data_IF_515130501253
#
_entry.id   IF_515130501253
#
_cell.length_a   1.000
_cell.length_b   1.000
_cell.length_c   1.000
_cell.angle_alpha   90.00
_cell.angle_beta   90.00
_cell.angle_gamma   90.00
#
_symmetry.space_group_name_H-M   'P 1'
#
loop_
_entity.id
_entity.type
_entity.pdbx_description
1 polymer ?
#
# COMPACT_ATOMS: atom_id res chain seq x y z
N UNK A 1 -17.81 14.39 6.81
CA UNK A 1 -17.42 13.10 6.25
C UNK A 1 -16.15 12.73 6.68
N UNK A 2 -15.43 11.74 7.39
CA UNK A 2 -14.45 11.94 7.90
C UNK A 2 -12.92 11.19 6.87
N UNK A 3 -12.56 11.45 6.46
CA UNK A 3 -11.13 11.10 5.38
C UNK A 3 -10.15 10.35 6.38
N UNK A 4 -10.02 8.63 5.97
CA UNK A 4 -9.14 7.99 6.13
C UNK A 4 -8.20 8.06 5.26
N UNK A 5 -6.80 8.15 4.95
CA UNK A 5 -6.20 7.79 3.87
C UNK A 5 -5.21 6.49 4.42
N UNK A 6 -5.33 5.43 4.53
CA UNK A 6 -4.26 4.20 4.92
C UNK A 6 -3.09 4.56 3.82
N UNK A 7 -3.43 4.20 2.12
CA UNK A 7 -2.35 4.84 1.50
C UNK A 7 -1.45 6.11 1.36
N UNK A 8 -1.98 6.81 2.29
CA UNK A 8 -1.25 8.35 2.31
C UNK A 8 -0.31 8.05 3.56
N UNK A 9 -0.84 7.34 4.64
CA UNK A 9 -0.49 7.01 6.16
C UNK A 9 1.05 6.43 5.66
N UNK A 10 0.68 5.30 4.99
CA UNK A 10 2.05 4.16 4.82
C UNK A 10 3.27 4.79 3.92
N UNK A 11 2.79 5.91 2.95
CA UNK A 11 3.42 5.98 2.06
C UNK A 11 4.42 7.83 2.58
N UNK A 12 3.75 8.34 3.20
CA UNK A 12 4.24 9.66 3.21
C UNK A 12 4.23 10.01 5.12
N UNK A 13 3.47 9.74 5.33
CA UNK A 13 3.41 9.57 6.81
C UNK A 13 3.99 8.25 8.05
N UNK A 14 4.58 7.45 6.99
CA UNK A 14 5.17 6.24 7.56
C UNK A 14 4.39 5.05 8.60
N UNK A 15 3.08 6.06 9.15
CA UNK A 15 1.95 4.68 9.60
C UNK A 15 0.99 4.33 9.48
N UNK A 16 -0.02 3.00 9.50
CA UNK A 16 -1.53 2.79 9.09
C UNK A 16 -1.95 2.76 9.88
N UNK A 17 -3.36 2.50 9.65
CA UNK A 17 -4.62 2.37 10.92
C UNK A 17 -4.63 1.14 11.06
N UNK A 18 -4.47 0.82 11.81
CA UNK A 18 -5.31 -0.88 12.52
C UNK A 18 -6.39 -1.28 13.03
N UNK A 19 -6.58 0.26 13.82
CA UNK A 19 -8.19 0.20 14.38
C UNK A 19 -8.63 1.78 13.69
N UNK A 20 -9.88 1.16 13.20
CA UNK A 20 -10.79 2.24 12.68
C UNK A 20 -11.36 3.20 13.31
N UNK A 21 -11.37 4.53 14.09
CA UNK A 21 -11.90 5.03 14.72
C UNK A 21 -13.52 4.91 14.59
N UNK A 22 -13.85 5.89 15.81
CA UNK A 22 -15.36 5.73 15.72
C UNK A 22 -16.04 6.57 15.62
N UNK A 23 -16.99 6.84 14.51
CA UNK A 23 -17.26 8.02 13.59
C UNK A 23 -18.61 8.23 13.89
N UNK A 24 -19.20 7.41 14.84
CA UNK A 24 -20.61 7.44 14.99
C UNK A 24 -21.63 7.34 14.14
N UNK A 25 -22.53 8.39 13.83
CA UNK A 25 -22.91 8.21 12.15
C UNK A 25 -22.45 8.99 11.08
N UNK A 26 -21.46 9.73 10.85
CA UNK A 26 -20.74 10.12 9.97
C UNK A 26 -19.78 8.97 9.10
N UNK A 27 -20.39 8.51 7.85
CA UNK A 27 -19.77 7.95 6.92
C UNK A 27 -18.09 7.50 6.94
N UNK A 28 -17.00 6.63 7.04
CA UNK A 28 -16.12 6.93 7.03
C UNK A 28 -15.27 6.33 5.64
N UNK A 29 -14.72 7.57 4.90
CA UNK A 29 -14.35 7.09 3.66
C UNK A 29 -12.78 6.98 3.43
N UNK A 30 -11.88 5.86 3.08
CA UNK A 30 -11.06 5.58 3.11
C UNK A 30 -10.15 5.31 1.92
N UNK A 31 -8.90 5.83 1.80
CA UNK A 31 -7.93 5.19 0.69
C UNK A 31 -7.28 3.93 1.09
N UNK A 32 -7.44 3.30 0.54
CA UNK A 32 -7.03 1.78 0.41
C UNK A 32 -5.45 1.33 -0.46
N UNK A 33 -5.43 2.13 -1.83
CA UNK A 33 -4.39 1.97 -2.48
C UNK A 33 -3.57 1.46 -2.15
N UNK A 34 -2.69 1.15 -0.83
CA UNK A 34 -1.32 0.99 -0.51
C UNK A 34 -1.47 -1.06 -0.14
N UNK A 35 -2.92 -1.40 0.86
CA UNK A 35 -3.23 -1.98 1.64
C UNK A 35 -4.50 -2.61 0.51
N UNK A 36 -4.73 -2.45 -0.42
CA UNK A 36 -6.38 -3.44 -1.14
C UNK A 36 -6.14 -4.45 -1.23
N UNK A 37 -6.31 -5.88 -1.00
CA UNK A 37 -6.06 -7.20 -1.10
C UNK A 37 -4.88 -7.57 -0.49
N UNK A 38 -4.54 -6.86 0.54
CA UNK A 38 -2.92 -7.36 1.51
C UNK A 38 -3.48 -8.76 2.30
N UNK A 39 -5.05 -7.69 3.07
CA UNK A 39 -5.59 -8.89 3.87
C UNK A 39 -7.31 -8.93 4.11
N UNK A 40 -7.89 -9.44 4.20
CA UNK A 40 -9.35 -9.65 4.62
C UNK A 40 -9.82 -8.20 5.25
N UNK A 41 -10.67 -7.32 4.84
CA UNK A 41 -11.31 -6.01 4.84
C UNK A 41 -12.73 -6.28 5.32
N UNK A 42 -12.95 -5.93 6.65
CA UNK A 42 -14.50 -5.56 6.98
C UNK A 42 -15.51 -4.41 6.34
N UNK A 43 -15.37 -4.21 4.86
CA UNK A 43 -15.90 -3.40 4.21
C UNK A 43 -17.49 -2.72 4.63
N UNK A 44 -18.00 -3.38 5.35
CA UNK A 44 -19.64 -2.94 6.18
C UNK A 44 -19.18 -1.62 7.26
N UNK A 45 -18.15 -1.80 7.49
CA UNK A 45 -17.44 -0.38 8.19
C UNK A 45 -17.34 0.94 7.47
N UNK A 46 -17.47 1.03 6.01
CA UNK A 46 -16.92 2.17 5.38
C UNK A 46 -18.22 2.15 4.83
N UNK A 47 -18.54 3.62 4.49
CA UNK A 47 -19.56 4.20 3.90
C UNK A 47 -18.76 4.29 1.81
N UNK A 48 -17.67 4.21 2.25
CA UNK A 48 -16.56 4.43 1.08
C UNK A 48 -15.33 3.87 1.25
N UNK A 49 -14.73 2.94 0.40
CA UNK A 49 -13.40 2.51 -0.29
C UNK A 49 -13.20 2.85 -1.79
N UNK A 50 -11.95 3.17 -1.73
CA UNK A 50 -11.13 3.46 -3.01
C UNK A 50 -10.07 3.11 -2.59
N UNK A 51 -9.30 2.53 -4.47
CA UNK A 51 -8.12 2.12 -4.69
C UNK A 51 -7.53 2.13 -5.72
N UNK A 52 -6.70 3.05 -5.73
CA UNK A 52 -5.87 3.51 -7.22
C UNK A 52 -5.18 2.33 -7.56
N UNK A 53 -5.02 1.20 -8.49
CA UNK A 53 -4.96 -0.47 -8.96
C UNK A 53 -3.15 -0.46 -9.33
N UNK A 54 -2.51 0.68 -9.23
CA UNK A 54 -1.18 0.53 -10.00
C UNK A 54 -0.24 -0.28 -8.30
N UNK A 55 -0.48 -0.71 -7.03
CA UNK A 55 0.17 -1.08 -6.00
C UNK A 55 0.24 -2.25 -5.95
N UNK A 56 -1.06 -2.79 -5.78
CA UNK A 56 -1.32 -4.22 -5.67
C UNK A 56 -2.59 -4.95 -6.57
N UNK A 57 -2.88 -4.61 -7.35
CA UNK A 57 -3.97 -5.08 -8.32
C UNK A 57 -3.73 -4.81 -9.66
N UNK A 58 -3.14 -3.83 -10.16
CA UNK A 58 -2.82 -4.06 -11.87
C UNK A 58 -2.52 -2.57 -12.05
N UNK A 59 -1.62 -2.25 -13.45
CA UNK A 59 -1.13 -1.31 -13.81
C UNK A 59 -2.12 0.24 -14.11
N UNK A 60 -1.32 1.30 -13.58
CA UNK A 60 -1.87 2.60 -13.49
C UNK A 60 -2.96 2.76 -14.61
N UNK A 61 -3.88 3.61 -14.46
CA UNK A 61 -5.73 3.77 -14.95
C UNK A 61 -6.67 3.29 -14.24
N UNK A 62 -7.10 2.03 -13.42
CA UNK A 62 -7.51 1.28 -12.99
C UNK A 62 -8.24 2.41 -11.32
N UNK A 63 -9.42 2.60 -11.15
CA UNK A 63 -9.65 3.10 -10.02
C UNK A 63 -10.61 2.03 -9.41
N UNK A 64 -10.50 1.12 -8.43
CA UNK A 64 -12.01 0.38 -7.68
C UNK A 64 -12.22 1.14 -6.71
N UNK A 65 -13.76 1.36 -6.82
CA UNK A 65 -14.30 1.83 -5.65
C UNK A 65 -15.20 1.27 -4.92
N UNK A 66 -15.26 1.24 -3.67
CA UNK A 66 -16.61 0.62 -3.37
C UNK A 66 -17.35 0.95 -2.45
N UNK A 67 -18.57 1.50 -2.57
CA UNK A 67 -19.52 2.44 -1.77
C UNK A 67 -20.98 1.86 -1.57
N UNK A 68 -21.13 2.30 -0.25
CA UNK A 68 -22.22 1.69 0.55
C UNK A 68 -23.62 2.31 -0.54
N UNK A 69 -24.42 1.55 -0.75
CA UNK A 69 -25.65 2.14 -2.22
C UNK A 69 -26.08 3.37 -1.55
N UNK A 70 -26.47 3.34 0.15
CA UNK A 70 -26.91 4.63 0.14
C UNK A 70 -26.37 6.05 0.51
N UNK A 71 -24.96 5.68 -0.51
CA UNK A 71 -24.21 7.05 -0.38
C UNK A 71 -24.15 7.06 -1.65
N UNK A 72 -25.05 6.29 -3.09
CA UNK A 72 -24.51 6.62 -4.19
C UNK A 72 -26.16 8.42 -4.52
N UNK A 73 -26.37 8.85 -3.69
CA UNK A 73 -26.96 10.02 -3.23
C UNK A 73 -26.86 10.78 -4.32
N UNK A 74 -27.49 12.26 -4.09
CA UNK A 74 -27.40 13.08 -5.08
C UNK A 74 -26.15 14.23 -4.87
N UNK A 75 -25.14 14.44 -6.11
CA UNK A 75 -24.42 14.85 -6.30
C UNK A 75 -24.45 16.52 -6.10
N UNK A 76 -23.28 16.88 -5.76
CA UNK A 76 -23.43 18.42 -5.74
C UNK A 76 -23.97 18.66 -7.81
N UNK A 77 -24.39 19.95 -7.86
CA UNK A 77 -24.68 20.34 -8.93
C UNK A 77 -24.06 20.58 -9.50
N UNK A 78 -22.46 20.97 -9.46
CA UNK A 78 -21.46 21.32 -10.41
C UNK A 78 -20.53 20.04 -10.30
N UNK A 79 -20.75 19.36 -9.73
CA UNK A 79 -20.36 17.59 -9.87
C UNK A 79 -19.92 17.08 -11.16
N UNK A 80 -18.82 16.70 -12.06
CA UNK A 80 -19.14 16.49 -13.12
C UNK A 80 -19.63 15.04 -13.55
N UNK A 81 -20.21 14.41 -14.55
CA UNK A 81 -20.57 13.35 -14.69
C UNK A 81 -19.91 11.91 -14.83
N UNK A 82 -18.69 12.02 -14.75
CA UNK A 82 -17.75 10.92 -14.83
C UNK A 82 -17.29 10.94 -12.72
N UNK A 83 -17.93 11.88 -12.28
CA UNK A 83 -17.23 11.87 -10.27
C UNK A 83 -19.02 11.23 -9.85
N UNK A 84 -19.76 11.16 -10.19
CA UNK A 84 -21.01 10.91 -10.12
C UNK A 84 -21.11 9.02 -9.97
N UNK A 85 -21.13 8.89 -8.78
CA UNK A 85 -21.34 7.27 -8.47
C UNK A 85 -22.12 6.57 -8.89
N UNK A 86 -23.63 7.21 -8.62
CA UNK A 86 -24.84 6.90 -9.63
C UNK A 86 -25.00 6.27 -10.58
N UNK A 87 -24.30 7.49 -11.34
CA UNK A 87 -23.86 7.28 -13.13
C UNK A 87 -23.07 6.05 -13.27
N UNK A 88 -22.00 5.76 -12.07
CA UNK A 88 -21.20 4.85 -12.88
C UNK A 88 -22.01 3.22 -12.19
N UNK A 89 -23.10 3.23 -11.13
CA UNK A 89 -23.42 2.05 -10.45
C UNK A 89 -24.72 1.43 -11.82
N UNK A 90 -24.95 2.70 -12.22
CA UNK A 90 -26.75 2.61 -12.93
C UNK A 90 -25.84 1.77 -14.24
N UNK A 91 -24.97 2.50 -14.92
CA UNK A 91 -23.91 1.86 -16.27
C UNK A 91 -22.83 0.39 -16.08
N UNK A 92 -22.79 -0.14 -15.09
CA UNK A 92 -22.01 -1.07 -14.59
C UNK A 92 -20.90 -0.61 -14.95
N UNK A 93 -20.12 0.33 -14.47
CA UNK A 93 -18.97 1.28 -14.61
C UNK A 93 -18.13 1.41 -16.05
N UNK A 94 -19.30 1.28 -16.81
CA UNK A 94 -18.75 1.45 -18.44
C UNK A 94 -19.91 2.70 -19.10
N UNK A 95 -19.70 3.58 -18.25
CA UNK A 95 -20.74 5.36 -18.60
C UNK A 95 -19.40 5.50 -19.81
N UNK A 96 -17.93 5.38 -19.71
CA UNK A 96 -17.16 5.72 -20.52
C UNK A 96 -16.75 4.85 -20.98
N UNK A 97 -15.51 4.61 -22.04
CA UNK A 97 -14.82 3.15 -22.39
C UNK A 97 -13.65 2.86 -21.70
N UNK A 98 -13.80 1.79 -20.95
CA UNK A 98 -13.27 1.40 -20.09
C UNK A 98 -11.67 1.17 -20.07
N UNK A 99 -10.90 1.21 -19.41
CA UNK A 99 -9.36 0.83 -19.08
C UNK A 99 -9.20 -0.95 -19.57
N UNK A 100 -9.45 -1.45 -20.48
CA UNK A 100 -9.58 -2.58 -20.54
C UNK A 100 -8.62 -3.56 -20.17
N UNK A 101 -6.64 -3.22 -20.42
CA UNK A 101 -6.02 -3.32 -20.19
C UNK A 101 -5.54 -3.91 -18.62
N UNK A 102 -5.88 -2.92 -17.64
CA UNK A 102 -5.71 -2.79 -16.48
C UNK A 102 -6.94 -3.94 -15.83
N UNK A 103 -8.22 -3.95 -16.57
CA UNK A 103 -9.64 -4.44 -15.80
C UNK A 103 -9.00 -6.05 -15.70
N UNK A 104 -8.62 -6.29 -17.31
CA UNK A 104 -7.85 -7.89 -17.48
C UNK A 104 -7.21 -8.11 -16.68
N UNK A 105 -5.69 -7.49 -16.17
CA UNK A 105 -4.55 -7.79 -15.40
C UNK A 105 -5.61 -7.92 -13.91
N UNK A 106 -6.40 -6.92 -13.43
CA UNK A 106 -6.70 -6.87 -12.14
C UNK A 106 -7.51 -8.56 -11.81
N UNK A 107 -8.22 -9.04 -12.86
CA UNK A 107 -9.16 -10.55 -13.54
C UNK A 107 -7.80 -11.41 -12.77
N UNK A 108 -7.03 -11.55 -13.71
CA UNK A 108 -5.69 -12.45 -13.04
C UNK A 108 -4.87 -12.13 -11.76
N UNK A 109 -4.92 -11.04 -10.99
CA UNK A 109 -4.36 -10.99 -10.05
C UNK A 109 -5.58 -11.49 -9.00
N UNK A 110 -6.85 -11.39 -8.80
CA UNK A 110 -7.56 -11.74 -8.10
C UNK A 110 -7.88 -13.44 -8.27
N UNK A 111 -7.40 -13.85 -9.50
CA UNK A 111 -7.39 -15.56 -9.68
C UNK A 111 -6.47 -15.59 -9.13
N UNK A 112 -5.04 -15.45 -9.29
CA UNK A 112 -3.82 -16.04 -8.43
C UNK A 112 -3.94 -15.34 -6.95
N UNK A 113 -4.55 -14.67 -6.66
CA UNK A 113 -5.19 -14.61 -4.91
C UNK A 113 -5.63 -15.88 -4.65
N UNK A 114 -6.93 -16.23 -5.41
CA UNK A 114 -7.58 -17.28 -4.96
C UNK A 114 -7.19 -18.70 -5.50
N UNK A 115 -6.84 -18.65 -6.01
CA UNK A 115 -6.09 -20.09 -6.99
C UNK A 115 -4.88 -20.70 -6.04
N UNK A 116 -3.98 -19.45 -6.78
CA UNK A 116 -2.74 -20.14 -6.26
C UNK A 116 -2.14 -19.64 -5.00
N UNK A 117 -2.94 -18.76 -4.27
CA UNK A 117 -2.21 -18.29 -2.95
C UNK A 117 -3.31 -18.60 -1.89
N UNK A 118 -4.44 -19.11 -2.29
CA UNK A 118 -5.57 -19.61 -1.39
C UNK A 118 -6.40 -18.72 -0.21
N UNK A 119 -6.47 -17.16 -0.98
CA UNK A 119 -7.09 -16.26 -0.44
C UNK A 119 -6.59 -15.60 0.44
N UNK A 120 -7.21 -14.44 1.01
CA UNK A 120 -7.00 -12.89 1.39
C UNK A 120 -6.35 -13.20 2.92
N UNK A 121 -6.64 -14.65 3.94
CA UNK A 121 -5.85 -15.17 5.11
C UNK A 121 -4.45 -15.11 4.64
N UNK A 122 -4.25 -16.40 3.53
CA UNK A 122 -2.88 -16.69 3.06
C UNK A 122 -2.33 -15.69 2.52
N UNK A 123 -2.71 -14.64 1.91
CA UNK A 123 -2.11 -13.53 1.39
C UNK A 123 -1.62 -12.63 3.15
N UNK A 124 -2.44 -12.50 3.96
CA UNK A 124 -2.16 -11.22 5.22
C UNK A 124 -0.54 -12.26 5.80
N UNK A 125 -1.21 -13.86 6.29
CA UNK A 125 -0.07 -14.61 6.59
C UNK A 125 0.84 -14.19 5.31
N UNK A 126 1.26 -14.68 4.49
CA UNK A 126 2.59 -14.30 3.44
C UNK A 126 2.92 -12.58 4.02
N UNK A 127 2.43 -11.93 3.67
CA UNK A 127 2.38 -10.24 3.98
C UNK A 127 3.49 -9.92 5.30
N UNK A 128 2.66 -10.10 6.84
CA UNK A 128 3.36 -10.19 7.62
C UNK A 128 4.60 -11.40 7.53
N UNK A 129 5.02 -12.16 7.45
CA UNK A 129 6.22 -13.22 7.13
C UNK A 129 7.01 -12.10 6.59
N UNK A 130 7.12 -11.69 5.57
CA UNK A 130 8.19 -10.38 4.64
C UNK A 130 8.28 -8.84 5.43
N UNK A 131 6.84 -8.84 5.82
CA UNK A 131 7.74 -7.68 6.72
C UNK A 131 8.05 -7.72 7.74
N UNK A 132 8.26 -9.10 8.35
CA UNK A 132 8.61 -9.35 9.55
C UNK A 132 9.87 -9.59 9.56
N UNK A 133 10.32 -10.16 8.59
CA UNK A 133 11.87 -10.49 7.86
C UNK A 133 12.14 -8.78 7.80
N UNK A 134 12.16 -8.12 7.76
CA UNK A 134 12.79 -6.51 7.72
C UNK A 134 12.91 -5.99 8.59
N UNK A 135 11.19 -6.22 9.43
CA UNK A 135 11.16 -5.26 10.71
C UNK A 135 12.16 -6.05 11.92
N UNK A 136 12.46 -7.04 11.94
CA UNK A 136 12.99 -7.80 13.11
C UNK A 136 15.17 -7.56 12.64
N UNK A 137 15.25 -7.24 11.35
CA UNK A 137 16.41 -6.74 10.91
C UNK A 137 16.59 -5.28 11.57
N UNK A 138 15.33 -4.36 11.30
CA UNK A 138 15.84 -3.12 11.79
C UNK A 138 15.37 -3.04 13.66
N UNK A 139 14.92 -3.62 13.94
CA UNK A 139 14.89 -3.37 15.40
C UNK A 139 16.01 -3.78 15.93
N UNK A 140 16.99 -4.54 15.27
CA UNK A 140 18.19 -5.44 15.57
C UNK A 140 19.36 -4.64 15.30
N UNK A 141 19.46 -3.56 14.43
CA UNK A 141 20.18 -2.97 13.78
C UNK A 141 21.08 -1.64 14.67
N UNK A 142 21.62 -1.63 14.62
CA UNK A 142 23.26 -0.20 15.21
C UNK A 142 22.67 0.94 14.39
N UNK A 143 22.66 0.49 12.89
CA UNK A 143 22.70 2.00 11.64
C UNK A 143 21.06 2.15 11.26
N UNK A 144 20.32 1.24 11.10
CA UNK A 144 19.36 1.34 10.15
C UNK A 144 18.20 1.79 11.15
N UNK A 145 17.44 2.73 11.55
CA UNK A 145 15.92 2.82 12.29
C UNK A 145 14.85 2.25 11.79
N UNK A 146 13.90 1.72 11.74
CA UNK A 146 12.38 2.20 11.25
C UNK A 146 12.10 3.33 11.97
N UNK A 147 10.90 4.04 11.16
CA UNK A 147 10.49 4.95 11.04
C UNK A 147 9.00 5.26 11.76
N UNK A 148 8.05 4.02 11.69
CA UNK A 148 6.94 3.94 12.43
C UNK A 148 6.79 2.99 13.82
N UNK A 149 6.58 3.80 14.49
CA UNK A 149 6.02 2.89 15.82
C UNK A 149 5.15 1.59 15.41
N UNK A 150 6.08 0.69 16.65
CA UNK A 150 5.59 -0.93 16.19
C UNK A 150 4.20 -0.94 16.13
N UNK A 151 3.59 -0.24 16.84
CA UNK A 151 1.59 -0.66 16.60
C UNK A 151 1.25 0.17 15.78
N UNK A 152 1.94 0.80 14.38
CA UNK A 152 1.58 1.56 13.36
C UNK A 152 2.14 1.08 12.05
N UNK A 153 2.99 -0.11 12.11
CA UNK A 153 3.98 -0.65 11.30
C UNK A 153 2.75 -1.17 9.86
N UNK A 154 2.98 -0.40 9.15
CA UNK A 154 2.71 -0.92 7.71
C UNK A 154 3.75 -2.61 7.03
N UNK A 155 2.30 -3.55 6.65
CA UNK A 155 3.12 -4.70 5.97
C UNK A 155 3.35 -4.67 4.56
N UNK A 156 2.87 -3.41 4.26
CA UNK A 156 3.12 -3.06 2.70
C UNK A 156 4.40 -1.87 2.26
N UNK A 157 4.79 -1.20 2.98
CA UNK A 157 5.77 -0.21 2.83
C UNK A 157 6.20 -0.15 4.03
N UNK A 158 7.39 -0.55 4.29
CA UNK A 158 8.73 -0.77 5.55
C UNK A 158 9.47 0.31 4.92
N UNK A 159 9.41 1.83 5.72
CA UNK A 159 10.19 3.17 5.96
C UNK A 159 11.56 2.99 6.96
N UNK A 160 12.88 3.24 6.49
CA UNK A 160 13.53 3.47 7.58
C UNK A 160 14.62 4.62 7.03
N UNK A 161 15.81 4.93 7.61
CA UNK A 161 16.85 5.74 7.90
C UNK A 161 17.92 5.07 8.43
N UNK A 162 18.94 5.83 8.16
CA UNK A 162 20.29 5.79 8.93
C UNK A 162 20.43 6.59 9.84
N UNK A 163 19.96 8.16 9.90
CA UNK A 163 19.81 8.82 10.51
C UNK A 163 20.70 9.78 10.01
N UNK A 164 21.48 9.26 9.69
CA UNK A 164 22.67 10.77 8.36
C UNK A 164 22.05 10.77 7.19
N UNK A 165 22.06 11.91 6.17
CA UNK A 165 21.67 12.09 5.09
C UNK A 165 22.30 11.59 3.83
N UNK A 166 23.64 11.93 4.69
CA UNK A 166 24.61 11.45 3.71
C UNK A 166 24.72 9.91 2.96
N UNK A 167 24.53 9.14 4.74
CA UNK A 167 24.74 7.45 4.50
C UNK A 167 23.44 7.03 3.83
N UNK A 168 22.09 7.89 3.92
CA UNK A 168 20.82 7.55 3.38
C UNK A 168 20.94 7.38 1.91
N UNK A 169 22.01 9.02 1.29
CA UNK A 169 21.93 8.99 -0.02
C UNK A 169 23.06 7.68 -0.59
N UNK A 170 24.00 7.64 0.44
CA UNK A 170 25.00 6.04 -0.40
C UNK A 170 24.26 4.99 -0.32
N UNK A 171 23.61 4.49 0.81
CA UNK A 171 22.88 3.59 0.59
C UNK A 171 21.50 3.26 -0.16
N UNK A 172 21.22 4.30 -1.01
CA UNK A 172 20.14 4.43 -2.03
C UNK A 172 21.14 4.32 -3.33
N UNK A 173 22.24 4.55 -3.93
CA UNK A 173 23.05 4.58 -4.92
C UNK A 173 23.64 3.22 -4.89
N UNK A 174 24.19 2.61 -3.69
CA UNK A 174 25.10 1.31 -3.72
C UNK A 174 23.80 0.09 -3.80
N UNK A 175 22.93 0.29 -2.89
CA UNK A 175 21.71 -0.65 -3.59
C UNK A 175 21.08 -0.63 -5.07
N UNK A 176 20.65 0.38 -5.67
CA UNK A 176 20.84 0.35 -6.65
C UNK A 176 21.67 -0.30 -7.60
N UNK A 177 22.75 0.02 -7.50
CA UNK A 177 23.97 -0.59 -8.13
C UNK A 177 24.46 -2.08 -8.14
N UNK A 178 23.17 -2.59 -6.73
CA UNK A 178 23.05 -3.86 -6.71
C UNK A 178 21.87 -4.47 -7.21
N UNK A 179 21.50 -3.79 -7.90
CA UNK A 179 19.72 -4.21 -8.09
C UNK A 179 18.87 -4.18 -7.57
N UNK A 180 18.44 -3.34 -6.27
CA UNK A 180 17.87 -3.40 -5.78
C UNK A 180 16.62 -1.57 -6.44
N UNK A 181 15.86 -1.64 -6.56
CA UNK A 181 15.40 -0.75 -7.84
C UNK A 181 14.65 0.22 -6.28
N UNK A 182 14.18 1.82 -6.59
CA UNK A 182 12.72 2.41 -5.89
C UNK A 182 12.73 2.03 -4.66
N UNK A 183 14.51 2.16 -3.44
CA UNK A 183 14.58 2.51 -2.12
C UNK A 183 14.52 3.45 -1.64
N UNK A 184 14.64 4.98 -2.58
CA UNK A 184 14.56 5.63 -2.02
C UNK A 184 13.05 6.28 -1.52
N UNK A 185 13.57 7.07 -0.45
CA UNK A 185 11.84 7.01 0.23
C UNK A 185 10.88 8.61 -0.48
N UNK A 186 9.81 8.85 0.04
CA UNK A 186 9.41 10.12 -0.46
C UNK A 186 9.76 11.49 -0.49
N UNK A 187 10.00 11.90 -1.91
CA UNK A 187 10.65 13.12 -1.67
C UNK A 187 10.49 14.02 -0.46
N UNK A 188 8.76 14.32 -0.06
CA UNK A 188 8.53 14.99 1.15
C UNK A 188 9.15 14.82 2.27
N UNK A 189 9.80 13.73 2.82
CA UNK A 189 10.01 13.07 3.78
C UNK A 189 11.76 12.68 4.13
N UNK A 190 11.98 11.96 2.85
CA UNK A 190 13.80 11.67 2.43
C UNK A 190 13.43 10.32 3.48
N UNK A 191 14.50 9.59 3.73
CA UNK A 191 15.10 8.03 4.01
C UNK A 191 14.85 7.22 2.92
N UNK A 192 14.58 6.07 2.90
CA UNK A 192 14.62 4.64 2.82
C UNK A 192 12.96 4.65 2.74
N UNK A 193 12.41 3.62 1.73
CA UNK A 193 11.15 2.79 1.65
C UNK A 193 11.07 1.73 0.71
N UNK A 194 11.15 0.31 1.25
CA UNK A 194 10.60 -0.70 0.90
C UNK A 194 9.21 -0.84 0.48
N UNK A 195 9.26 -1.25 -0.91
CA UNK A 195 7.62 -0.83 -1.12
C UNK A 195 7.41 -3.12 -1.29
N UNK A 196 6.60 -3.65 -0.73
CA UNK A 196 7.15 -5.23 -0.21
C UNK A 196 5.53 -5.57 -0.94
N UNK A 197 4.94 -4.67 -1.70
CA UNK A 197 3.55 -5.07 -2.20
C UNK A 197 3.24 -6.99 -2.43
N UNK A 198 2.25 -7.34 -2.68
CA UNK A 198 1.24 -8.30 -2.70
C UNK A 198 2.39 -9.22 -3.44
N UNK A 199 3.19 -9.01 -4.52
CA UNK A 199 3.46 -10.01 -5.24
C UNK A 199 4.92 -10.45 -5.34
N UNK A 200 5.74 -8.65 -4.30
CA UNK A 200 6.85 -9.42 -3.78
C UNK A 200 7.29 -10.65 -3.22
N UNK A 201 7.68 -11.23 -4.16
CA UNK A 201 8.44 -12.69 -3.40
C UNK A 201 9.34 -12.08 -2.04
N UNK A 202 9.39 -13.67 -1.07
CA UNK A 202 10.02 -13.07 0.49
C UNK A 202 11.44 -13.33 -0.05
N UNK A 203 12.28 -13.95 -1.04
CA UNK A 203 13.34 -13.99 -1.53
C UNK A 203 14.06 -12.48 -1.78
N UNK A 204 13.16 -12.04 -2.18
CA UNK A 204 13.54 -10.45 -2.37
C UNK A 204 13.83 -9.78 -1.08
N UNK A 205 12.97 -9.98 -0.31
CA UNK A 205 13.25 -8.93 1.43
C UNK A 205 14.77 -9.37 2.33
N UNK A 206 14.53 -11.03 1.40
CA UNK A 206 15.71 -11.56 2.13
C UNK A 206 17.12 -11.35 2.15
N UNK A 207 17.57 -11.21 0.52
CA UNK A 207 18.45 -10.05 -0.21
C UNK A 207 18.47 -8.59 0.33
N UNK A 208 17.21 -8.23 0.17
CA UNK A 208 17.46 -6.81 1.01
C UNK A 208 18.08 -6.91 2.39
N UNK A 209 17.71 -7.75 3.13
CA UNK A 209 18.60 -7.88 4.71
C UNK A 209 19.87 -8.09 4.57
N UNK A 210 20.03 -9.18 3.33
CA UNK A 210 21.77 -9.68 3.41
C UNK A 210 22.39 -8.39 3.11
N UNK A 211 21.74 -7.33 2.10
CA UNK A 211 22.94 -6.40 1.35
C UNK A 211 22.45 -5.20 2.86
N UNK A 212 21.65 -5.27 3.26
CA UNK A 212 21.42 -3.74 4.47
C UNK A 212 22.46 -4.72 5.49
N UNK A 213 22.85 -5.87 5.75
CA UNK A 213 23.48 -6.52 7.26
C UNK A 213 25.31 -6.25 6.38
N UNK A 214 25.47 -6.33 5.15
CA UNK A 214 26.69 -5.64 4.94
C UNK A 214 27.49 -4.63 4.40
N UNK A 215 26.32 -3.60 4.46
CA UNK A 215 26.28 -1.95 3.88
C UNK A 215 26.43 -1.68 5.32
N UNK A 216 25.83 -2.54 6.54
CA UNK A 216 25.81 -1.56 8.06
C UNK A 216 27.44 -1.93 8.92
N UNK A 217 27.67 -3.40 8.09
CA UNK A 217 29.10 -3.52 8.27
C UNK A 217 30.22 -2.58 7.74
N UNK A 218 30.02 -2.22 6.73
CA UNK A 218 31.28 -1.78 5.60
C UNK A 218 31.02 -0.27 6.67
N UNK A 219 30.26 0.34 7.18
CA UNK A 219 29.65 2.25 7.59
C UNK A 219 29.65 2.07 8.73
N UNK A 220 29.86 1.50 9.76
CA UNK A 220 30.31 1.40 11.22
C UNK A 220 31.06 2.59 11.59
#
# INVERSE_FOLDING_TARGET
TLLASSAASDVYKRQVWHQLPDTGNVPLVADISSCILSKPIDVSRFGLLYAGAQKNVAPAGLTIVIVREDLLGEPMEFTPTMFNYKVMAENDSMYNTPPCWPIYISKLVLEWIKKDIGGLEKMEERNVRKAQLLYDFLDNSSLFTGCADKADRSIMNVTFVTGDKDLDAKFVKESTAAGFVNLKGHRSVGGMRASIYNAMPEEGIVKLVEFMKKFELENK
#
